data_IF_721415687709
#
_entry.id   IF_721415687709
#
_cell.length_a   1.000
_cell.length_b   1.000
_cell.length_c   1.000
_cell.angle_alpha   90.00
_cell.angle_beta   90.00
_cell.angle_gamma   90.00
#
_symmetry.space_group_name_H-M   'P 1'
#
loop_
_entity.id
_entity.type
_entity.pdbx_description
1 polymer ?
#
# COMPACT_ATOMS: atom_id res chain seq x y z
N UNK A 1 -0.02 -13.71 4.66
CA UNK A 1 0.43 -12.01 4.19
C UNK A 1 0.97 -11.94 2.74
N UNK A 2 0.45 -11.12 2.03
CA UNK A 2 0.53 -11.07 0.28
C UNK A 2 1.09 -9.85 -0.02
N UNK A 3 2.78 -9.19 -0.14
CA UNK A 3 2.89 -8.28 -0.53
C UNK A 3 2.53 -7.91 -1.77
N UNK A 4 2.62 -6.99 -2.76
CA UNK A 4 2.18 -6.30 -3.48
C UNK A 4 3.00 -5.59 -4.39
N UNK A 5 3.93 -6.30 -5.47
CA UNK A 5 4.94 -5.17 -6.31
C UNK A 5 3.77 -5.21 -7.92
N UNK A 6 3.85 -3.89 -8.01
CA UNK A 6 2.64 -3.46 -9.53
C UNK A 6 3.01 -2.59 -10.26
N UNK A 7 3.25 -3.05 -11.43
CA UNK A 7 3.30 -2.01 -12.63
C UNK A 7 1.89 -1.60 -12.78
N UNK A 8 2.47 -0.19 -12.75
CA UNK A 8 0.77 0.74 -12.81
C UNK A 8 0.97 2.04 -13.90
N UNK A 9 2.30 1.63 -14.92
CA UNK A 9 2.19 2.61 -15.97
C UNK A 9 0.65 2.93 -16.56
N UNK A 10 0.74 4.06 -16.72
CA UNK A 10 -0.55 4.48 -17.40
C UNK A 10 -1.71 4.90 -16.19
N UNK A 11 -1.42 4.49 -15.55
CA UNK A 11 -2.52 4.16 -14.14
C UNK A 11 -3.35 5.93 -14.09
N UNK A 12 -4.55 5.93 -13.96
CA UNK A 12 -4.71 7.99 -13.36
C UNK A 12 -4.53 7.46 -11.88
N UNK A 13 -4.24 8.76 -10.92
CA UNK A 13 -4.30 8.55 -9.60
C UNK A 13 -5.26 8.07 -8.79
N UNK A 14 -6.56 8.03 -9.36
CA UNK A 14 -8.21 7.16 -8.62
C UNK A 14 -7.62 5.63 -9.48
N UNK A 15 -6.89 5.44 -10.10
CA UNK A 15 -6.86 3.59 -10.67
C UNK A 15 -5.92 3.18 -9.60
N UNK A 16 -4.54 4.00 -9.25
CA UNK A 16 -3.30 4.03 -8.71
C UNK A 16 -3.78 3.48 -6.38
N UNK A 17 -5.26 4.66 -6.46
CA UNK A 17 -5.47 4.75 -5.41
C UNK A 17 -6.23 3.66 -4.94
N UNK A 18 -7.04 3.23 -6.31
CA UNK A 18 -7.85 1.64 -5.72
C UNK A 18 -7.11 0.77 -6.05
N UNK A 19 -6.04 0.73 -6.52
CA UNK A 19 -4.43 -1.08 -6.33
C UNK A 19 -4.13 -0.58 -5.01
N UNK A 20 -3.64 0.69 -4.57
CA UNK A 20 -3.33 0.29 -3.22
C UNK A 20 -4.11 0.16 -2.17
N UNK A 21 -5.22 0.53 -2.13
CA UNK A 21 -6.52 0.13 -1.58
C UNK A 21 -6.56 -1.63 -1.46
N UNK A 22 -6.64 -1.83 -2.35
CA UNK A 22 -6.40 -3.45 -2.19
C UNK A 22 -5.17 -4.50 -2.23
N UNK A 23 -4.13 -3.48 -2.44
CA UNK A 23 -2.62 -3.93 -2.08
C UNK A 23 -2.65 -3.88 -0.40
N UNK A 24 -2.59 -2.98 -0.27
CA UNK A 24 -3.23 -3.12 1.59
C UNK A 24 -3.78 -3.39 2.32
N UNK A 25 -5.24 -4.00 1.98
CA UNK A 25 -5.72 -4.86 1.93
C UNK A 25 -5.34 -6.83 2.31
N UNK A 26 -4.49 -6.87 1.61
CA UNK A 26 -4.22 -8.15 1.24
C UNK A 26 -2.83 -8.58 2.16
N UNK A 27 -2.40 -7.37 2.17
CA UNK A 27 -0.93 -7.20 3.23
C UNK A 27 -1.48 -7.29 5.05
N UNK A 28 -2.40 -6.99 5.13
CA UNK A 28 -2.93 -6.45 6.14
C UNK A 28 -3.56 -7.63 6.79
N UNK A 29 -4.79 -8.11 5.95
CA UNK A 29 -5.79 -9.11 5.82
C UNK A 29 -7.27 -8.02 6.34
N UNK A 30 -7.51 -7.05 5.80
CA UNK A 30 -8.29 -5.92 7.04
C UNK A 30 -8.64 -5.19 5.68
N UNK A 31 -10.22 -4.92 5.89
CA UNK A 31 -11.00 -3.50 4.91
C UNK A 31 -10.34 -2.63 4.95
N UNK A 32 -10.17 -1.80 3.83
CA UNK A 32 -9.00 -0.49 3.95
C UNK A 32 -10.27 0.42 3.83
N UNK A 33 -11.63 0.31 3.61
CA UNK A 33 -12.21 1.47 3.40
C UNK A 33 -12.08 2.03 1.63
N UNK A 34 -12.79 3.28 1.76
CA UNK A 34 -12.38 4.04 0.41
C UNK A 34 -11.96 5.30 0.59
N UNK A 35 -11.25 5.63 -0.83
CA UNK A 35 -10.72 6.90 -0.89
C UNK A 35 -11.84 8.15 0.24
N UNK A 36 -13.01 8.08 -0.09
CA UNK A 36 -13.54 9.42 0.78
C UNK A 36 -13.73 8.64 2.36
N UNK A 37 -13.40 7.46 2.78
CA UNK A 37 -14.05 6.86 3.98
C UNK A 37 -12.54 6.06 4.50
N UNK A 38 -11.47 6.58 4.32
CA UNK A 38 -10.67 5.02 4.22
C UNK A 38 -10.61 4.67 6.51
N UNK A 39 -9.96 3.10 6.10
CA UNK A 39 -9.56 2.64 7.51
C UNK A 39 -8.39 2.21 7.70
N UNK A 40 -8.16 1.83 8.69
CA UNK A 40 -6.56 1.22 9.18
C UNK A 40 -5.56 1.98 8.08
N UNK A 41 -4.58 0.87 7.71
CA UNK A 41 -3.34 1.24 6.71
C UNK A 41 -3.91 2.45 5.88
N UNK A 42 -4.84 2.49 5.08
CA UNK A 42 -5.23 3.43 4.73
C UNK A 42 -5.49 5.07 4.87
N UNK A 43 -6.18 5.06 6.45
CA UNK A 43 -6.16 5.84 6.74
C UNK A 43 -5.31 6.86 7.66
N UNK A 44 -3.90 6.08 8.08
CA UNK A 44 -2.74 6.53 8.43
C UNK A 44 -2.60 8.01 8.29
N UNK A 45 -2.55 8.95 9.04
CA UNK A 45 -2.39 10.28 8.44
C UNK A 45 -0.78 10.81 8.63
N UNK A 46 -0.86 11.57 7.44
CA UNK A 46 0.89 12.20 7.27
C UNK A 46 0.98 13.58 7.72
N UNK A 47 2.31 13.88 7.88
CA UNK A 47 2.45 15.29 8.58
C UNK A 47 1.65 16.44 7.89
N UNK A 48 1.36 15.91 6.77
CA UNK A 48 0.07 17.32 6.02
C UNK A 48 -1.05 17.28 6.18
N UNK A 49 -1.38 16.46 7.06
CA UNK A 49 -2.94 16.11 7.77
C UNK A 49 -4.08 15.22 6.73
N UNK A 50 -3.12 14.97 5.35
CA UNK A 50 -3.87 14.09 5.03
C UNK A 50 -3.66 12.29 5.17
N UNK A 51 -5.22 12.03 5.13
CA UNK A 51 -4.76 10.56 4.89
C UNK A 51 -3.27 9.53 3.73
N UNK A 52 -2.60 8.62 3.97
CA UNK A 52 -2.25 7.76 3.00
C UNK A 52 -2.79 7.62 1.86
N UNK A 53 -4.07 7.24 1.85
CA UNK A 53 -5.16 7.05 0.59
C UNK A 53 -5.31 8.34 -0.72
N UNK A 54 -5.38 9.43 0.81
CA UNK A 54 -5.80 10.66 -0.11
C UNK A 54 -4.57 11.34 -0.95
N UNK A 55 -2.83 11.42 -0.11
CA UNK A 55 -2.01 11.83 -0.82
C UNK A 55 -1.53 10.88 -2.11
N UNK A 56 -1.95 9.34 -2.32
CA UNK A 56 -1.60 8.40 -3.47
C UNK A 56 -3.08 8.98 -4.44
N UNK A 57 -3.98 9.51 -3.90
CA UNK A 57 -4.83 9.88 -4.87
C UNK A 57 -5.03 11.27 -5.71
N UNK A 58 -4.47 12.28 -5.06
CA UNK A 58 -4.06 13.55 -4.91
C UNK A 58 -2.79 13.56 -5.59
N UNK A 59 -1.66 12.85 -5.28
CA UNK A 59 -0.40 13.40 -5.98
C UNK A 59 -0.34 12.07 -6.21
N UNK A 60 -1.08 10.86 -6.67
CA UNK A 60 -0.17 10.07 -7.35
C UNK A 60 1.10 9.84 -6.97
N UNK A 61 2.05 10.16 -5.90
CA UNK A 61 3.21 9.74 -5.24
C UNK A 61 2.99 9.58 -3.80
N UNK A 62 3.65 8.52 -3.60
CA UNK A 62 3.68 8.49 -2.00
C UNK A 62 5.19 7.83 -1.69
N UNK A 63 5.55 7.64 -0.45
CA UNK A 63 7.10 6.73 0.05
C UNK A 63 6.73 6.94 1.96
N UNK A 64 5.54 5.83 1.73
CA UNK A 64 5.31 6.03 3.81
C UNK A 64 6.05 4.59 4.30
N UNK A 65 6.34 4.59 5.46
CA UNK A 65 7.26 3.61 6.44
C UNK A 65 6.38 3.75 7.72
N UNK A 66 5.86 3.48 8.23
CA UNK A 66 5.70 3.63 9.96
C UNK A 66 6.01 2.23 11.02
N UNK A 67 6.98 1.66 10.77
CA UNK A 67 8.11 0.94 11.11
C UNK A 67 7.33 -0.79 10.92
N UNK A 68 5.98 -0.68 10.74
CA UNK A 68 5.17 -2.46 10.47
C UNK A 68 4.55 -2.34 8.96
N UNK A 69 4.49 -1.62 8.63
CA UNK A 69 4.42 -1.69 6.59
C UNK A 69 5.13 -0.37 5.34
N UNK A 70 5.34 -1.04 5.04
CA UNK A 70 5.93 -0.10 3.41
C UNK A 70 4.83 0.04 2.29
N UNK A 71 4.50 1.45 2.18
CA UNK A 71 3.47 1.64 1.23
C UNK A 71 4.68 2.59 0.33
N UNK A 72 4.63 2.38 -1.30
CA UNK A 72 5.55 3.24 -2.19
C UNK A 72 4.40 3.25 -3.21
N UNK A 73 4.22 4.16 -3.79
CA UNK A 73 3.59 4.42 -5.11
C UNK A 73 4.37 5.60 -5.92
N UNK A 74 4.13 5.36 -7.20
CA UNK A 74 4.60 6.51 -8.06
C UNK A 74 3.87 6.32 -9.34
N UNK A 75 4.34 6.73 -10.78
CA UNK A 75 3.69 6.79 -11.95
C UNK A 75 3.92 5.65 -12.62
N UNK A 76 5.18 4.50 -12.08
CA UNK A 76 5.19 3.58 -12.71
C UNK A 76 4.78 2.38 -11.22
N UNK A 77 5.38 2.37 -10.47
CA UNK A 77 5.05 0.85 -9.86
C UNK A 77 4.20 1.41 -8.51
N UNK A 78 3.82 0.36 -8.21
CA UNK A 78 3.17 0.21 -7.02
C UNK A 78 3.48 -0.68 -5.92
N UNK A 79 3.70 -0.51 -4.73
CA UNK A 79 4.82 -1.38 -3.90
C UNK A 79 4.25 -1.31 -2.55
N UNK A 80 3.97 -2.73 -1.95
CA UNK A 80 2.57 -2.60 -0.46
C UNK A 80 3.66 -3.62 -0.23
N UNK A 81 4.52 -3.72 1.35
CA UNK A 81 4.81 -5.04 1.89
C UNK A 81 5.13 -4.60 3.75
N UNK A 82 5.70 -6.05 3.85
CA UNK A 82 5.62 -5.65 5.84
C UNK A 82 7.30 -5.45 6.31
N UNK A 83 7.77 -4.56 6.90
CA UNK A 83 9.13 -4.44 7.60
C UNK A 83 9.60 -5.85 8.05
N UNK A 84 10.99 -6.13 7.90
CA UNK A 84 11.40 -6.98 8.09
C UNK A 84 11.54 -6.77 9.97
N UNK A 85 11.67 -5.93 10.42
CA UNK A 85 10.95 -5.85 11.72
C UNK A 85 9.75 -6.85 12.48
N UNK A 86 9.00 -6.10 11.69
CA UNK A 86 7.49 -6.69 11.91
C UNK A 86 7.18 -8.06 11.38
N UNK A 87 8.47 -8.60 10.27
CA UNK A 87 8.32 -9.85 10.03
C UNK A 87 8.92 -10.94 10.98
N UNK A 88 9.71 -10.20 11.89
CA UNK A 88 10.58 -10.78 13.69
C UNK A 88 10.02 -11.01 14.09
N UNK A 89 9.02 -9.76 14.22
CA UNK A 89 7.91 -10.07 15.70
C UNK A 89 7.19 -10.87 15.62
N UNK A 90 6.24 -10.81 14.43
CA UNK A 90 5.26 -11.90 14.01
C UNK A 90 5.78 -13.19 14.00
N UNK A 91 6.49 -13.73 13.90
CA UNK A 91 7.38 -14.94 14.00
C UNK A 91 7.64 -16.00 12.83
N UNK A 92 7.86 -14.98 11.72
CA UNK A 92 7.60 -15.67 10.32
C UNK A 92 6.26 -16.41 9.79
N UNK A 93 5.36 -15.05 9.74
CA UNK A 93 4.40 -15.82 9.03
C UNK A 93 4.45 -15.83 7.66
N UNK A 94 3.67 -17.45 6.90
CA UNK A 94 3.54 -17.65 5.71
C UNK A 94 3.41 -16.04 5.00
N UNK A 95 4.49 -15.93 4.15
CA UNK A 95 4.59 -14.73 3.12
C UNK A 95 4.61 -14.80 1.49
N UNK A 96 3.94 -14.17 1.03
CA UNK A 96 3.23 -14.35 -0.28
C UNK A 96 3.89 -13.08 -1.40
N UNK A 97 4.34 -12.97 -2.51
CA UNK A 97 4.51 -11.80 -3.33
C UNK A 97 4.17 -12.11 -4.50
N UNK A 98 2.49 -11.14 -4.82
CA UNK A 98 2.26 -10.54 -5.90
C UNK A 98 3.33 -10.04 -6.46
N UNK A 99 3.73 -10.28 -7.75
CA UNK A 99 4.48 -9.65 -8.35
C UNK A 99 3.89 -9.42 -10.29
N UNK A 100 3.70 -8.55 -10.81
CA UNK A 100 3.33 -8.65 -11.91
C UNK A 100 4.49 -8.76 -13.07
N UNK A 101 5.58 -8.85 -12.66
CA UNK A 101 6.89 -9.15 -13.80
C UNK A 101 7.37 -10.45 -14.11
N UNK A 102 6.18 -11.50 -13.97
CA UNK A 102 6.17 -12.75 -14.72
C UNK A 102 5.16 -12.66 -15.89
N UNK A 103 4.88 -11.81 -16.64
CA UNK A 103 4.11 -12.02 -17.72
C UNK A 103 5.01 -11.67 -19.14
#
# INVERSE_FOLDING_TARGET
MEATHKIVEGYTNRKLANAALKAMALIDDCDQGTIRNPYNLASAILDDNRTLIQTIYEDGYIRFNNGWFIVEADEYCLYVDITGIAHREMGFPEYKMNDDTNN
#
